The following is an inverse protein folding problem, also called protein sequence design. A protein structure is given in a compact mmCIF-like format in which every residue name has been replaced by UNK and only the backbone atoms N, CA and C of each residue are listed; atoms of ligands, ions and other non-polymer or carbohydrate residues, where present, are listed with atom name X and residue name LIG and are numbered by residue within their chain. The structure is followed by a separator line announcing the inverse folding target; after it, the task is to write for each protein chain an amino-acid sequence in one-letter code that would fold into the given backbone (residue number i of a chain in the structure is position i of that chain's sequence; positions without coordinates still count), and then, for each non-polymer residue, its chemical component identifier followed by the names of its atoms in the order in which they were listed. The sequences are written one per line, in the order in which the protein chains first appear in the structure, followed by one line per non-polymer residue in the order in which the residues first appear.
data_IF_561352817143
#
_entry.id   IF_561352817143
#
_cell.length_a   1.000
_cell.length_b   1.000
_cell.length_c   1.000
_cell.angle_alpha   90.00
_cell.angle_beta   90.00
_cell.angle_gamma   90.00
#
_symmetry.space_group_name_H-M   'P 1'
#
loop_
_entity.id
_entity.type
_entity.pdbx_description
1 polymer ?
#
# COMPACT_ATOMS: atom_id res chain seq x y z
N UNK A 1 15.23 -2.53 24.97
CA UNK A 1 14.91 -3.24 23.57
C UNK A 1 15.37 -2.41 22.40
N UNK A 2 15.84 -2.72 21.39
CA UNK A 2 15.95 -1.73 20.16
C UNK A 2 15.02 -2.47 19.39
N UNK A 3 14.27 -0.70 19.19
CA UNK A 3 12.66 -1.08 17.62
C UNK A 3 13.76 -0.88 16.96
N UNK A 4 13.31 -2.25 16.07
CA UNK A 4 14.26 -1.96 14.82
C UNK A 4 13.05 -0.75 14.16
N UNK A 5 13.00 0.83 14.27
CA UNK A 5 12.12 1.72 13.93
C UNK A 5 11.77 1.73 12.56
N UNK A 6 12.09 0.91 12.12
CA UNK A 6 11.99 0.53 10.59
C UNK A 6 12.12 -0.98 10.44
N UNK A 7 10.69 -2.23 10.24
CA UNK A 7 10.97 -3.20 10.17
C UNK A 7 11.60 -3.30 8.09
N UNK A 8 12.55 -4.33 8.29
CA UNK A 8 12.91 -4.68 6.71
C UNK A 8 11.15 -5.16 5.65
N UNK A 9 10.37 -5.25 6.43
CA UNK A 9 9.29 -5.05 5.60
C UNK A 9 7.68 -4.96 6.12
N UNK A 10 7.19 -4.58 5.83
CA UNK A 10 5.74 -3.86 6.47
C UNK A 10 4.72 -5.11 5.92
N UNK A 11 3.41 -5.64 6.96
CA UNK A 11 2.54 -6.07 6.29
C UNK A 11 0.98 -4.93 6.92
N UNK A 12 0.95 -4.52 5.80
CA UNK A 12 -0.68 -3.24 5.89
C UNK A 12 -1.80 -4.40 5.89
N UNK A 13 -2.47 -4.16 6.71
CA UNK A 13 -3.66 -5.19 6.17
C UNK A 13 -5.45 -4.21 6.33
N UNK A 14 -5.85 -4.81 5.08
CA UNK A 14 -6.80 -3.82 4.05
C UNK A 14 -8.42 -4.58 4.56
N UNK A 15 -9.21 -4.31 5.08
CA UNK A 15 -10.70 -4.87 5.28
C UNK A 15 -11.19 -4.62 3.88
N UNK A 16 -11.33 -5.90 3.47
CA UNK A 16 -12.49 -6.02 2.36
C UNK A 16 -13.81 -7.11 2.64
N UNK A 17 -14.80 -6.74 2.65
CA UNK A 17 -16.04 -7.07 3.31
C UNK A 17 -15.64 -7.71 4.49
N UNK A 18 -16.12 -9.11 4.58
CA UNK A 18 -15.94 -10.04 5.95
C UNK A 18 -14.51 -10.15 6.11
N UNK A 19 -13.60 -10.24 5.47
CA UNK A 19 -12.28 -10.47 5.38
C UNK A 19 -10.79 -9.83 5.09
N UNK A 20 -10.08 -9.69 5.19
CA UNK A 20 -8.77 -8.88 4.71
C UNK A 20 -7.94 -9.17 3.64
N UNK A 21 -7.49 -8.18 2.94
CA UNK A 21 -6.20 -8.26 2.32
C UNK A 21 -5.05 -7.87 3.18
N UNK A 22 -4.10 -8.64 2.92
CA UNK A 22 -2.69 -8.35 3.50
C UNK A 22 -1.23 -7.78 1.82
N UNK A 23 -1.26 -6.11 2.24
CA UNK A 23 -0.54 -5.84 1.67
C UNK A 23 1.18 -5.98 2.30
N UNK A 24 1.99 -6.86 1.38
CA UNK A 24 3.66 -7.16 2.25
C UNK A 24 4.03 -6.06 1.46
N UNK A 25 4.91 -4.98 1.92
CA UNK A 25 5.76 -4.17 1.43
C UNK A 25 6.77 -3.73 2.39
N UNK A 26 8.01 -3.57 1.50
CA UNK A 26 9.16 -3.46 1.65
C UNK A 26 9.40 -1.87 2.28
N UNK A 27 10.57 -1.92 3.70
CA UNK A 27 10.99 -0.91 3.74
C UNK A 27 11.23 0.42 2.96
N UNK A 28 10.95 2.02 3.56
CA UNK A 28 11.33 2.86 2.34
C UNK A 28 11.45 3.76 3.60
N UNK A 29 12.74 4.74 2.86
CA UNK A 29 13.62 5.83 4.13
C UNK A 29 12.63 6.87 4.15
N UNK A 30 13.02 7.82 4.98
CA UNK A 30 12.25 9.38 5.24
C UNK A 30 12.10 9.85 3.88
N UNK A 31 13.33 10.13 3.27
CA UNK A 31 13.42 10.88 1.95
C UNK A 31 12.63 10.46 0.84
N UNK A 32 12.03 8.51 0.80
CA UNK A 32 10.80 8.51 -0.07
C UNK A 32 9.80 8.88 0.45
N UNK A 33 9.74 8.56 1.81
CA UNK A 33 8.22 9.17 2.21
C UNK A 33 7.72 10.84 1.98
N UNK A 34 8.85 11.33 2.17
CA UNK A 34 8.62 12.77 2.19
C UNK A 34 8.41 13.35 0.87
N UNK A 35 8.66 12.67 -0.58
CA UNK A 35 8.53 12.67 -1.99
C UNK A 35 7.75 12.11 -2.16
N UNK A 36 6.73 11.19 -1.63
CA UNK A 36 5.44 10.72 -1.63
C UNK A 36 4.32 11.62 -1.49
N UNK A 37 4.97 11.95 -0.04
CA UNK A 37 3.68 12.97 0.34
C UNK A 37 3.95 14.75 -0.50
N UNK A 38 4.85 15.02 -0.57
CA UNK A 38 5.39 16.03 -1.85
C UNK A 38 4.27 16.01 -3.11
N UNK A 39 4.45 14.77 -3.53
CA UNK A 39 3.99 14.14 -4.94
C UNK A 39 2.75 14.29 -4.91
N UNK A 40 1.54 14.55 -3.78
CA UNK A 40 0.07 14.67 -4.20
C UNK A 40 -0.42 16.01 -4.07
N UNK A 41 0.38 16.93 -4.17
CA UNK A 41 -0.11 17.99 -4.63
C UNK A 41 1.06 19.31 -5.38
N UNK A 42 0.72 19.19 -7.00
CA UNK A 42 1.40 19.96 -7.91
C UNK A 42 1.08 21.27 -7.89
N UNK A 43 2.07 22.38 -7.93
CA UNK A 43 1.62 24.16 -8.72
C UNK A 43 1.39 23.69 -10.36
N UNK A 44 -0.04 23.64 -10.63
CA UNK A 44 -0.25 23.52 -12.21
C UNK A 44 -0.02 25.21 -12.58
N UNK A 45 -0.16 25.79 -14.23
CA UNK A 45 -0.14 27.02 -14.22
C UNK A 45 -0.65 27.81 -14.00
N UNK A 46 -0.55 29.37 -13.30
CA UNK A 46 -1.35 30.19 -12.55
C UNK A 46 -1.54 30.29 -11.12
N UNK A 47 -0.77 29.14 -10.49
CA UNK A 47 -1.17 29.00 -9.17
C UNK A 47 -2.69 28.20 -8.85
N UNK A 48 -3.01 26.95 -9.63
CA UNK A 48 -3.71 26.11 -9.60
C UNK A 48 -3.06 24.87 -8.69
N UNK A 49 -4.03 24.45 -7.68
CA UNK A 49 -3.04 23.53 -7.59
C UNK A 49 -4.22 22.43 -7.69
N UNK A 50 -3.23 21.18 -8.44
CA UNK A 50 -3.69 20.00 -8.67
C UNK A 50 -3.47 18.83 -7.89
N UNK A 51 -4.74 18.12 -7.31
CA UNK A 51 -4.35 16.87 -6.43
C UNK A 51 -4.33 15.93 -7.44
N UNK A 52 -2.92 15.48 -6.83
CA UNK A 52 -2.36 14.04 -7.83
C UNK A 52 -2.40 12.88 -6.35
N UNK A 53 -3.57 13.05 -5.24
CA UNK A 53 -3.12 12.27 -3.94
C UNK A 53 -3.25 10.66 -4.17
N UNK A 54 -4.43 10.34 -4.87
CA UNK A 54 -4.51 9.11 -5.48
C UNK A 54 -3.65 8.68 -6.49
N UNK A 55 -3.08 9.15 -7.42
CA UNK A 55 -2.11 8.64 -7.88
C UNK A 55 -0.61 8.46 -7.36
N UNK A 56 -0.46 9.22 -6.67
CA UNK A 56 0.97 9.50 -5.94
C UNK A 56 0.84 8.35 -4.71
N UNK A 57 -0.51 7.92 -4.20
CA UNK A 57 -0.85 6.55 -3.38
C UNK A 57 -0.58 5.79 -3.53
N UNK A 58 -1.33 5.27 -4.97
CA UNK A 58 -0.76 4.31 -5.97
C UNK A 58 0.35 4.19 -6.06
N UNK A 59 1.39 5.10 -7.24
CA UNK A 59 2.46 4.85 -7.16
C UNK A 59 3.40 4.81 -5.81
N UNK A 60 3.33 5.19 -4.66
CA UNK A 60 4.05 5.05 -3.49
C UNK A 60 3.97 3.12 -2.87
N UNK A 61 2.69 2.82 -3.57
CA UNK A 61 2.74 1.24 -2.92
C UNK A 61 2.86 0.47 -3.47
N UNK A 62 2.71 0.75 -4.89
CA UNK A 62 3.36 -0.10 -5.97
C UNK A 62 4.94 -0.48 -6.06
N UNK A 63 5.15 0.98 -5.75
CA UNK A 63 7.03 0.64 -5.28
C UNK A 63 7.48 0.12 -4.69
N UNK A 64 6.72 -0.18 -3.44
CA UNK A 64 6.84 -1.04 -2.40
C UNK A 64 6.54 -2.50 -2.23
N UNK A 65 5.84 -2.56 -2.99
CA UNK A 65 4.60 -3.74 -2.66
C UNK A 65 5.26 -5.10 -3.36
N UNK A 66 5.89 -6.07 -2.54
CA UNK A 66 6.39 -7.27 -2.33
C UNK A 66 5.84 -8.63 -2.67
N UNK A 67 4.59 -8.26 -2.02
CA UNK A 67 4.03 -9.82 -2.02
C UNK A 67 2.09 -9.33 -1.44
N UNK A 68 1.41 -10.01 -1.51
CA UNK A 68 -0.25 -9.88 -1.01
C UNK A 68 -0.37 -11.33 -0.54
N UNK A 69 -1.56 -11.35 0.47
CA UNK A 69 -2.31 -12.27 1.04
C UNK A 69 -3.46 -11.92 1.41
N UNK A 70 -4.21 -13.08 1.86
CA UNK A 70 -5.16 -12.83 2.24
C UNK A 70 -6.07 -13.43 3.51
N UNK A 71 -7.02 -13.20 4.21
CA UNK A 71 -7.66 -14.26 5.37
C UNK A 71 -8.99 -13.59 5.87
N UNK A 72 -9.93 -14.55 5.45
CA UNK A 72 -11.10 -15.03 5.77
C UNK A 72 -11.89 -14.07 6.85
N UNK A 73 -12.94 -14.11 6.99
CA UNK A 73 -13.30 -13.98 8.28
C UNK A 73 -13.29 -14.46 9.71
N UNK A 74 -12.86 -15.44 9.33
CA UNK A 74 -12.89 -16.48 10.77
C UNK A 74 -11.02 -16.17 10.90
N UNK A 75 -9.96 -15.16 10.04
CA UNK A 75 -8.45 -14.95 10.01
C UNK A 75 -8.17 -16.46 9.76
N UNK A 76 -8.55 -17.56 8.96
CA UNK A 76 -7.91 -18.55 8.11
C UNK A 76 -6.91 -17.65 6.87
N UNK A 77 -5.98 -18.25 6.22
CA UNK A 77 -5.66 -18.46 4.87
C UNK A 77 -6.62 -18.00 4.03
N UNK A 78 -6.71 -17.08 3.44
CA UNK A 78 -7.07 -16.83 2.23
C UNK A 78 -6.97 -17.06 0.42
N UNK A 79 -7.46 -16.80 -0.53
CA UNK A 79 -6.52 -16.41 -1.69
C UNK A 79 -6.91 -15.20 -2.61
N UNK A 80 -6.05 -14.87 -2.71
CA UNK A 80 -6.12 -13.57 -3.79
C UNK A 80 -6.15 -14.16 -5.03
N UNK A 81 -7.45 -14.51 -5.91
CA UNK A 81 -7.17 -14.96 -7.01
C UNK A 81 -7.04 -13.66 -8.46
N UNK A 82 -6.93 -14.17 -10.01
CA UNK A 82 -7.02 -13.03 -10.80
C UNK A 82 -7.26 -13.89 -11.85
N UNK A 83 -8.10 -12.84 -12.84
CA UNK A 83 -8.54 -13.79 -14.21
C UNK A 83 -7.25 -13.50 -14.62
N UNK A 84 -6.33 -14.65 -15.52
CA UNK A 84 -5.75 -14.26 -16.67
C UNK A 84 -5.91 -13.73 -17.73
N UNK A 85 -5.91 -12.52 -18.25
CA UNK A 85 -6.42 -12.06 -19.48
C UNK A 85 -5.67 -13.30 -21.12
N UNK A 86 -4.91 -13.93 -21.05
CA UNK A 86 -4.73 -14.96 -21.82
C UNK A 86 -5.15 -16.08 -22.07
N UNK A 87 -5.45 -16.75 -20.77
CA UNK A 87 -6.43 -17.84 -21.02
C UNK A 87 -7.68 -17.75 -20.40
N UNK A 88 -8.16 -17.12 -19.79
CA UNK A 88 -9.34 -16.62 -19.22
C UNK A 88 -9.24 -17.38 -17.60
N UNK A 89 -8.92 -17.92 -17.17
CA UNK A 89 -8.57 -18.69 -16.11
C UNK A 89 -8.50 -18.14 -15.04
N UNK A 90 -9.43 -18.70 -14.26
CA UNK A 90 -9.32 -17.78 -12.31
C UNK A 90 -7.96 -18.36 -11.40
N UNK A 91 -6.80 -17.86 -11.53
CA UNK A 91 -5.81 -18.06 -10.96
C UNK A 91 -5.22 -17.41 -9.48
N UNK A 92 -4.38 -18.13 -8.85
CA UNK A 92 -4.04 -17.40 -7.28
C UNK A 92 -3.01 -16.01 -8.35
N UNK A 93 -3.17 -15.30 -7.59
CA UNK A 93 -2.14 -14.21 -7.87
C UNK A 93 -1.04 -13.63 -6.56
N UNK A 94 0.34 -13.98 -6.96
CA UNK A 94 0.93 -14.12 -6.32
C UNK A 94 1.87 -13.21 -6.94
N UNK A 95 3.48 -13.03 -6.62
CA UNK A 95 4.50 -12.90 -6.88
C UNK A 95 5.29 -13.08 -7.92
N UNK A 96 5.08 -14.11 -8.04
CA UNK A 96 5.23 -14.94 -9.41
C UNK A 96 4.74 -14.62 -10.99
N UNK A 97 3.98 -13.83 -10.64
CA UNK A 97 2.86 -14.21 -11.82
C UNK A 97 3.33 -12.44 -12.75
N UNK A 98 3.55 -12.79 -14.00
CA UNK A 98 4.16 -11.62 -14.60
C UNK A 98 3.26 -10.34 -14.07
N UNK A 99 3.61 -9.43 -13.93
CA UNK A 99 3.33 -7.91 -13.83
C UNK A 99 2.00 -7.95 -12.45
N UNK A 100 2.46 -8.45 -12.15
CA UNK A 100 1.32 -8.84 -11.08
C UNK A 100 0.69 -8.13 -10.01
N UNK A 101 1.48 -6.77 -9.88
CA UNK A 101 1.20 -5.67 -9.46
C UNK A 101 -0.03 -5.26 -9.98
N UNK A 102 -0.43 -4.98 -11.00
CA UNK A 102 -1.15 -4.64 -12.16
C UNK A 102 -2.67 -4.84 -11.66
N UNK A 103 -2.63 -6.37 -11.21
CA UNK A 103 -3.88 -7.17 -10.76
C UNK A 103 -4.59 -7.17 -9.64
N UNK A 104 -3.74 -6.25 -8.55
CA UNK A 104 -4.47 -5.60 -7.74
C UNK A 104 -4.64 -4.71 -7.30
N UNK A 105 -6.12 -4.64 -6.74
CA UNK A 105 -6.92 -3.68 -6.71
C UNK A 105 -6.62 -2.23 -6.35
N UNK A 106 -6.56 -1.32 -6.96
CA UNK A 106 -6.15 -0.22 -7.06
C UNK A 106 -6.75 0.63 -5.47
N UNK A 107 -7.87 0.10 -5.10
CA UNK A 107 -8.58 1.24 -3.90
C UNK A 107 -7.49 0.21 -2.47
N UNK A 108 -7.22 -1.48 -2.67
CA UNK A 108 -6.86 -1.64 -1.84
C UNK A 108 -4.95 -0.52 -1.51
N UNK A 109 -4.19 -0.34 -2.66
CA UNK A 109 -3.07 0.03 -2.51
C UNK A 109 -3.58 0.93 -1.72
N UNK A 110 -4.42 1.98 -2.63
CA UNK A 110 -4.96 3.62 -1.37
C UNK A 110 -5.68 3.36 -0.47
N UNK A 111 -5.79 2.54 -0.08
CA UNK A 111 -5.78 2.01 1.63
C UNK A 111 -4.78 1.97 2.12
N UNK A 112 -3.78 1.30 2.15
CA UNK A 112 -2.54 0.68 2.36
C UNK A 112 -1.74 2.23 2.78
N UNK A 113 -1.81 2.74 2.01
CA UNK A 113 -1.02 4.50 1.59
C UNK A 113 -1.66 5.15 2.87
N UNK A 114 -3.06 4.98 2.91
CA UNK A 114 -3.46 6.21 4.35
C UNK A 114 -3.38 5.09 5.46
N UNK A 115 -3.00 3.41 5.55
CA UNK A 115 -2.96 3.31 6.74
C UNK A 115 -1.47 3.42 7.31
N UNK A 116 -0.01 3.92 6.08
CA UNK A 116 0.82 4.58 6.42
C UNK A 116 1.01 5.59 7.07
N UNK A 117 0.20 6.48 6.16
CA UNK A 117 0.11 7.88 6.29
C UNK A 117 -0.68 8.17 8.33
N UNK A 118 -1.15 7.58 8.61
CA UNK A 118 -1.97 7.66 9.66
C UNK A 118 -0.44 6.84 11.13
N UNK A 119 -0.24 5.95 10.69
CA UNK A 119 0.82 5.58 11.93
C UNK A 119 1.46 6.69 11.59
N UNK A 120 2.40 7.30 10.77
CA UNK A 120 3.29 7.99 10.76
C UNK A 120 2.40 9.44 11.61
N UNK A 121 1.71 10.12 11.45
CA UNK A 121 1.12 11.06 12.05
C UNK A 121 0.64 10.76 13.18
N UNK A 122 0.44 9.40 13.72
CA UNK A 122 0.26 9.28 15.18
C UNK A 122 1.54 9.32 16.01
N UNK A 123 3.13 8.47 15.13
CA UNK A 123 3.94 9.01 15.77
C UNK A 123 4.67 10.28 16.01
N UNK A 124 4.69 11.32 15.04
CA UNK A 124 4.26 12.26 15.08
C UNK A 124 3.56 12.60 16.04
N UNK A 125 2.42 12.73 16.32
CA UNK A 125 1.50 13.18 17.58
C UNK A 125 2.14 13.14 18.70
N UNK A 126 3.39 11.91 18.84
CA UNK A 126 3.20 11.08 20.88
C UNK A 126 4.31 12.03 20.34
N UNK A 127 5.61 12.33 19.63
CA UNK A 127 6.73 12.82 19.91
C UNK A 127 6.33 13.84 20.25
N UNK A 128 5.97 15.06 19.42
CA UNK A 128 5.87 16.19 19.90
C UNK A 128 5.34 16.67 20.75
N UNK A 129 4.39 15.52 21.45
CA UNK A 129 4.16 16.35 23.05
C UNK A 129 4.40 16.37 24.06
N UNK A 130 5.86 15.38 24.09
CA UNK A 130 6.86 15.39 25.25
C UNK A 130 8.17 15.90 25.12
#
# INVERSE_FOLDING_TARGET
MPICANPKTRRVQVKVGAGKIILVLSDFSADRYIRFLNDRYAFGPRGAIEDHSMQSRLRFVDDLLIGIEAENAQGNEDTVTYVDPVSGQEERLNERVENWKAYVNPSWKIAAAQVLENESAAIESSTLKN
#
